data_IF_037083120696
#
_entry.id   IF_037083120696
#
_cell.length_a   1.000
_cell.length_b   1.000
_cell.length_c   1.000
_cell.angle_alpha   90.00
_cell.angle_beta   90.00
_cell.angle_gamma   90.00
#
_symmetry.space_group_name_H-M   'P 1'
#
loop_
_entity.id
_entity.type
_entity.pdbx_description
1 polymer ?
#
# COMPACT_ATOMS: atom_id res chain seq x y z
N UNK A 1 13.11 6.13 -37.13
CA UNK A 1 12.62 5.24 -37.08
C UNK A 1 10.93 4.83 -36.28
N UNK A 2 10.22 4.35 -36.77
CA UNK A 2 8.43 4.12 -36.27
C UNK A 2 8.87 2.57 -35.52
N UNK A 3 8.29 2.79 -34.05
CA UNK A 3 8.89 1.84 -33.36
C UNK A 3 7.99 0.61 -33.41
N UNK A 4 6.55 1.06 -33.90
CA UNK A 4 5.38 0.17 -34.04
C UNK A 4 5.43 -0.46 -35.70
N UNK A 5 6.58 -0.28 -36.55
CA UNK A 5 6.07 -0.52 -37.88
C UNK A 5 5.97 -2.33 -38.14
N UNK A 6 5.71 -2.63 -38.47
CA UNK A 6 5.13 -4.23 -39.04
C UNK A 6 4.58 -4.66 -37.79
N UNK A 7 3.74 -4.55 -36.81
CA UNK A 7 2.88 -4.89 -35.74
C UNK A 7 1.76 -5.10 -36.19
N UNK A 8 1.05 -6.12 -35.54
CA UNK A 8 -0.09 -6.74 -35.84
C UNK A 8 -1.41 -6.11 -34.75
N UNK A 9 -1.11 -5.61 -34.04
CA UNK A 9 -1.85 -4.31 -33.20
C UNK A 9 -1.51 -3.05 -33.46
N UNK A 10 -2.29 -2.18 -32.99
CA UNK A 10 -2.70 -1.20 -32.90
C UNK A 10 -1.81 -0.42 -31.96
N UNK A 11 -0.67 0.35 -32.26
CA UNK A 11 0.35 1.03 -31.29
C UNK A 11 -0.68 1.83 -29.96
N UNK A 12 -1.83 1.89 -30.07
CA UNK A 12 -2.43 2.66 -28.92
C UNK A 12 -2.33 1.37 -27.73
N UNK A 13 -3.42 0.40 -28.54
CA UNK A 13 -3.20 -0.51 -27.58
C UNK A 13 -2.13 -1.26 -26.90
N UNK A 14 -1.37 -1.55 -27.63
CA UNK A 14 0.23 -1.83 -27.07
C UNK A 14 0.98 -0.80 -25.73
N UNK A 15 0.44 0.27 -26.25
CA UNK A 15 0.86 1.23 -25.21
C UNK A 15 -0.05 1.07 -24.05
N UNK A 16 -1.31 1.25 -23.83
CA UNK A 16 -2.17 0.92 -23.19
C UNK A 16 -1.73 -0.14 -22.04
N UNK A 17 -1.33 -1.59 -22.54
CA UNK A 17 -0.89 -2.11 -22.22
C UNK A 17 0.01 -2.40 -21.17
N UNK A 18 1.50 -1.66 -21.94
CA UNK A 18 2.72 -1.46 -21.11
C UNK A 18 2.67 -0.36 -20.55
N UNK A 19 1.55 0.76 -20.43
CA UNK A 19 1.31 1.36 -19.47
C UNK A 19 0.95 1.07 -18.32
N UNK A 20 -0.17 0.53 -18.52
CA UNK A 20 -1.44 -0.10 -17.15
C UNK A 20 -0.37 -1.33 -16.22
N UNK A 21 0.56 -2.07 -17.32
CA UNK A 21 1.03 -2.95 -16.43
C UNK A 21 2.15 -1.76 -15.53
N UNK A 22 3.12 -1.06 -16.14
CA UNK A 22 4.00 -0.80 -15.16
C UNK A 22 3.41 0.57 -14.55
N UNK A 23 2.18 1.20 -14.38
CA UNK A 23 2.00 2.06 -13.42
C UNK A 23 0.94 0.84 -12.55
N UNK A 24 0.18 0.20 -12.86
CA UNK A 24 -0.63 -0.49 -11.88
C UNK A 24 -0.57 -1.69 -11.15
N UNK A 25 0.59 -2.03 -11.63
CA UNK A 25 1.20 -3.25 -11.23
C UNK A 25 0.36 -4.93 -11.75
N UNK A 26 -0.71 -4.39 -12.64
CA UNK A 26 -1.57 -5.58 -13.36
C UNK A 26 -0.80 -6.29 -13.57
N UNK A 27 -1.58 -8.02 -13.68
CA UNK A 27 -0.68 -9.34 -14.30
C UNK A 27 -0.97 -9.28 -15.91
N UNK A 28 -0.26 -9.97 -16.03
CA UNK A 28 -0.37 -10.28 -17.53
C UNK A 28 -1.33 -10.80 -18.00
N UNK A 29 -1.63 -11.80 -17.50
CA UNK A 29 -3.43 -12.11 -17.69
C UNK A 29 -4.25 -11.72 -17.07
N UNK A 30 -4.24 -10.94 -15.96
CA UNK A 30 -5.31 -9.98 -15.58
C UNK A 30 -5.44 -9.25 -16.83
N UNK A 31 -4.31 -8.80 -17.55
CA UNK A 31 -4.44 -7.74 -18.70
C UNK A 31 -4.84 -8.67 -19.97
N UNK A 32 -4.69 -9.42 -20.04
CA UNK A 32 -5.49 -10.33 -21.09
C UNK A 32 -6.62 -10.40 -20.98
N UNK A 33 -7.43 -10.66 -19.81
CA UNK A 33 -9.01 -10.44 -19.61
C UNK A 33 -9.46 -8.83 -19.95
N UNK A 34 -8.71 -8.15 -19.19
CA UNK A 34 -9.01 -6.81 -19.71
C UNK A 34 -9.18 -6.30 -20.93
N UNK A 35 -8.11 -6.55 -21.83
CA UNK A 35 -8.23 -6.60 -23.37
C UNK A 35 -9.67 -7.56 -24.17
N UNK A 36 -9.31 -8.70 -23.77
CA UNK A 36 -10.38 -9.55 -24.13
C UNK A 36 -11.84 -8.58 -23.91
N UNK A 37 -12.08 -7.96 -22.64
CA UNK A 37 -13.24 -7.58 -22.30
C UNK A 37 -13.77 -6.29 -23.26
N UNK A 38 -12.58 -6.04 -24.48
CA UNK A 38 -12.55 -4.81 -24.96
C UNK A 38 -12.76 -5.20 -26.19
N UNK A 39 -12.61 -6.58 -26.77
CA UNK A 39 -12.65 -6.96 -28.34
C UNK A 39 -11.26 -7.46 -28.23
N UNK A 40 -10.59 -7.00 -27.54
CA UNK A 40 -8.42 -7.23 -28.26
C UNK A 40 -8.26 -8.59 -27.71
N UNK A 41 -8.17 -9.90 -28.65
CA UNK A 41 -7.99 -10.95 -28.31
C UNK A 41 -6.22 -10.61 -28.56
N UNK A 42 -5.45 -11.24 -27.27
CA UNK A 42 -4.16 -11.05 -27.07
C UNK A 42 -3.63 -11.99 -26.07
N UNK A 43 -2.65 -12.78 -26.87
CA UNK A 43 -1.96 -14.24 -25.24
C UNK A 43 -1.29 -13.06 -24.66
N UNK A 44 -1.02 -13.19 -22.94
CA UNK A 44 -0.34 -12.54 -22.19
C UNK A 44 0.80 -12.96 -22.14
N UNK A 45 1.35 -13.42 -22.75
CA UNK A 45 3.33 -13.81 -23.55
C UNK A 45 3.45 -13.24 -24.36
N UNK A 46 2.61 -12.28 -25.09
CA UNK A 46 2.57 -11.12 -26.27
C UNK A 46 2.63 -10.12 -25.61
N UNK A 47 1.89 -9.93 -24.69
CA UNK A 47 1.64 -8.66 -23.55
C UNK A 47 3.54 -8.32 -22.86
N UNK A 48 3.53 -9.77 -22.29
CA UNK A 48 4.84 -9.77 -21.56
C UNK A 48 6.50 -9.13 -22.78
N UNK A 49 6.32 -9.79 -23.78
CA UNK A 49 7.24 -9.20 -25.73
C UNK A 49 6.97 -7.61 -25.29
N UNK A 50 5.91 -7.40 -25.10
CA UNK A 50 5.86 -5.59 -25.87
C UNK A 50 6.26 -5.43 -24.16
N UNK A 51 6.08 -5.37 -23.28
CA UNK A 51 6.29 -4.59 -21.82
C UNK A 51 8.30 -4.39 -21.60
N UNK A 52 8.85 -5.66 -22.42
CA UNK A 52 10.13 -5.97 -22.37
C UNK A 52 10.78 -5.05 -23.42
N UNK A 53 10.23 -5.45 -24.57
CA UNK A 53 10.67 -4.08 -26.10
C UNK A 53 10.02 -2.92 -25.68
N UNK A 54 9.14 -1.96 -24.92
CA UNK A 54 8.48 -0.79 -25.55
C UNK A 54 8.31 0.09 -23.94
N UNK A 55 8.94 -1.10 -22.52
CA UNK A 55 9.28 -0.16 -21.46
C UNK A 55 10.29 0.36 -21.47
N UNK A 56 11.30 0.24 -22.10
CA UNK A 56 12.92 0.76 -21.60
C UNK A 56 12.81 1.81 -22.51
N UNK A 57 12.19 1.91 -23.77
CA UNK A 57 12.01 2.65 -25.09
C UNK A 57 11.01 4.17 -24.65
N UNK A 58 10.25 3.80 -23.71
CA UNK A 58 9.13 4.70 -22.51
C UNK A 58 10.35 5.50 -21.85
N UNK A 59 10.82 4.90 -20.72
CA UNK A 59 11.80 5.03 -19.68
C UNK A 59 12.96 6.09 -20.59
N UNK A 60 13.07 5.96 -21.77
CA UNK A 60 14.35 6.37 -22.37
C UNK A 60 13.82 7.48 -22.82
N UNK A 61 12.86 7.52 -24.14
CA UNK A 61 11.94 8.88 -24.03
C UNK A 61 11.85 9.76 -23.04
N UNK A 62 11.04 9.27 -21.48
CA UNK A 62 10.83 10.40 -20.45
C UNK A 62 11.69 10.44 -19.66
N UNK A 63 12.85 10.00 -19.66
CA UNK A 63 13.74 10.38 -18.78
C UNK A 63 13.84 11.59 -18.68
N UNK A 64 14.18 12.58 -19.50
CA UNK A 64 14.40 13.72 -19.36
C UNK A 64 13.09 14.82 -18.78
N UNK A 65 11.95 14.14 -18.79
CA UNK A 65 10.85 14.97 -18.32
C UNK A 65 11.00 14.42 -16.50
N UNK A 66 11.28 13.31 -16.01
CA UNK A 66 10.80 12.32 -15.19
C UNK A 66 12.18 12.80 -13.99
N UNK A 67 13.02 12.87 -14.42
CA UNK A 67 14.73 12.97 -13.93
C UNK A 67 14.78 14.67 -13.69
N UNK A 68 13.98 15.45 -13.88
CA UNK A 68 13.89 16.92 -13.62
C UNK A 68 13.33 17.60 -12.49
N UNK A 69 13.77 17.49 -11.35
CA UNK A 69 13.44 17.75 -9.88
C UNK A 69 13.80 19.52 -10.03
N UNK A 70 12.41 20.11 -10.46
CA UNK A 70 12.47 21.27 -10.55
C UNK A 70 12.19 22.37 -9.48
N UNK A 71 11.92 21.45 -8.30
CA UNK A 71 12.13 22.25 -7.01
C UNK A 71 12.66 22.07 -6.01
N UNK A 72 14.29 22.25 -6.05
CA UNK A 72 15.00 21.75 -4.66
C UNK A 72 14.68 20.94 -3.79
N UNK A 73 13.13 20.39 -4.40
CA UNK A 73 12.60 19.59 -2.86
C UNK A 73 13.91 18.63 -2.10
N UNK A 74 13.57 18.18 -0.89
CA UNK A 74 14.21 17.41 -0.11
C UNK A 74 13.70 16.05 -0.60
N UNK A 75 15.12 15.00 -0.79
CA UNK A 75 14.73 13.84 -1.37
C UNK A 75 14.89 12.84 0.36
N UNK A 76 14.25 12.02 -0.07
CA UNK A 76 13.91 11.09 1.03
C UNK A 76 14.54 9.30 0.63
N UNK A 77 15.00 8.80 1.51
CA UNK A 77 15.99 7.64 1.13
C UNK A 77 15.53 6.88 1.82
N UNK A 78 15.60 5.78 1.50
CA UNK A 78 15.45 4.21 2.21
C UNK A 78 15.83 2.80 1.51
N UNK A 79 16.36 2.25 2.35
CA UNK A 79 15.68 0.64 1.42
C UNK A 79 14.74 -0.05 1.91
N UNK A 80 14.24 -1.25 0.94
CA UNK A 80 13.40 -2.27 1.20
C UNK A 80 13.94 -3.65 0.88
N UNK A 81 13.56 -4.23 1.62
CA UNK A 81 13.94 -5.64 0.95
C UNK A 81 12.91 -5.98 -0.04
N UNK A 82 13.35 -6.64 -1.27
CA UNK A 82 12.47 -7.08 -2.42
C UNK A 82 13.42 -8.83 -2.59
N UNK A 83 12.71 -9.54 -3.16
CA UNK A 83 13.20 -10.90 -3.71
C UNK A 83 13.28 -10.98 -5.42
N UNK A 84 14.08 -11.18 -5.67
CA UNK A 84 14.73 -11.40 -7.15
C UNK A 84 15.07 -12.59 -7.43
N UNK A 85 14.28 -13.61 -8.49
CA UNK A 85 14.62 -14.59 -8.66
C UNK A 85 14.94 -15.73 -7.55
N UNK A 86 13.83 -15.81 -6.54
CA UNK A 86 14.34 -16.66 -4.99
C UNK A 86 14.91 -16.18 -4.21
N UNK A 87 16.21 -15.18 -4.70
CA UNK A 87 17.00 -14.32 -3.40
C UNK A 87 16.93 -13.11 -3.16
N UNK A 88 16.69 -13.17 -1.66
CA UNK A 88 16.83 -11.43 -0.92
C UNK A 88 17.41 -10.61 -1.33
N UNK A 89 17.32 -9.42 -2.17
CA UNK A 89 17.92 -8.09 -2.48
C UNK A 89 17.72 -6.94 -1.51
N UNK A 90 18.52 -6.10 -1.83
CA UNK A 90 18.23 -4.59 -0.88
C UNK A 90 18.11 -3.66 -2.35
N UNK A 91 16.35 -3.31 -2.52
CA UNK A 91 16.75 -2.03 -3.13
C UNK A 91 16.58 -0.77 -2.69
N UNK A 92 17.44 -0.33 -2.94
CA UNK A 92 17.58 1.42 -2.11
C UNK A 92 16.99 1.84 -3.03
N UNK A 93 16.04 3.20 -2.70
CA UNK A 93 15.16 4.10 -3.17
C UNK A 93 15.41 4.78 -2.62
N UNK A 94 15.35 6.64 -3.88
CA UNK A 94 15.05 7.83 -3.73
C UNK A 94 13.80 8.77 -4.18
N UNK A 95 13.38 8.75 -3.35
CA UNK A 95 12.15 9.23 -3.73
C UNK A 95 12.20 11.48 -3.33
N UNK A 96 11.39 12.39 -4.02
CA UNK A 96 11.43 13.65 -3.84
C UNK A 96 9.91 13.82 -2.91
N UNK A 97 9.99 14.91 -2.50
CA UNK A 97 8.35 15.39 -1.60
C UNK A 97 7.72 15.47 -2.06
N UNK A 98 7.29 15.06 -3.98
CA UNK A 98 6.16 15.06 -4.14
C UNK A 98 5.85 13.38 -4.72
N UNK A 99 6.95 12.83 -4.50
CA UNK A 99 6.50 11.18 -4.57
C UNK A 99 7.01 10.94 -6.32
N UNK A 100 7.98 11.84 -6.62
CA UNK A 100 8.62 11.56 -7.60
C UNK A 100 10.04 10.65 -7.41
N UNK A 101 10.09 9.62 -8.52
CA UNK A 101 11.13 8.42 -7.90
C UNK A 101 12.42 9.67 -8.69
N UNK A 102 13.30 9.67 -7.70
CA UNK A 102 14.80 10.17 -8.05
C UNK A 102 15.65 9.37 -8.80
N UNK A 103 16.05 8.05 -8.29
CA UNK A 103 16.56 6.74 -9.05
C UNK A 103 15.88 5.75 -7.94
N UNK A 104 16.77 4.48 -8.33
CA UNK A 104 16.88 3.19 -7.54
C UNK A 104 18.01 2.02 -7.58
N UNK A 105 18.40 1.73 -6.38
CA UNK A 105 19.98 0.69 -6.83
C UNK A 105 19.53 -0.40 -6.12
N UNK A 106 19.88 -1.50 -6.78
CA UNK A 106 19.54 -3.07 -6.46
C UNK A 106 21.04 -3.60 -5.39
N UNK A 107 21.30 -3.95 -4.75
CA UNK A 107 21.97 -4.73 -4.12
C UNK A 107 21.69 -6.14 -3.10
N UNK A 108 22.92 -6.93 -3.31
CA UNK A 108 23.19 -8.17 -2.15
C UNK A 108 22.62 -8.38 -0.87
N UNK A 109 23.54 -6.83 -0.33
CA UNK A 109 23.87 -6.60 0.62
C UNK A 109 23.54 -5.28 1.17
N UNK A 110 22.77 -5.05 2.60
CA UNK A 110 22.93 -3.64 3.06
C UNK A 110 24.11 -3.20 3.58
N UNK A 111 24.93 -2.28 3.09
CA UNK A 111 26.03 -1.76 3.83
C UNK A 111 26.57 -0.36 3.46
N UNK A 112 27.36 0.44 3.76
CA UNK A 112 28.05 1.46 3.55
C UNK A 112 28.35 1.59 1.88
N UNK A 113 28.79 0.54 1.39
CA UNK A 113 29.17 0.48 0.18
C UNK A 113 28.70 0.53 -1.11
N UNK A 114 27.42 -0.06 -0.61
CA UNK A 114 26.09 -0.17 -1.24
C UNK A 114 25.55 1.42 -1.45
N UNK A 115 25.02 2.26 -0.25
CA UNK A 115 24.84 3.32 0.36
C UNK A 115 25.44 4.49 -1.27
N UNK A 116 26.85 4.16 -0.83
CA UNK A 116 27.76 5.22 -1.84
C UNK A 116 27.64 4.70 -2.97
N UNK A 117 27.50 3.41 -3.50
CA UNK A 117 27.34 2.92 -5.00
C UNK A 117 26.18 4.23 -5.28
N UNK A 118 25.02 3.64 -4.44
CA UNK A 118 23.75 4.55 -4.69
C UNK A 118 24.09 5.98 -4.91
N UNK A 119 23.93 6.65 -4.06
CA UNK A 119 24.39 8.07 -3.86
C UNK A 119 25.02 8.48 -4.63
N UNK A 120 26.49 7.87 -5.14
CA UNK A 120 27.35 8.51 -6.44
C UNK A 120 27.13 8.31 -7.77
N UNK A 121 25.82 6.90 -8.02
CA UNK A 121 24.80 6.91 -8.77
C UNK A 121 24.11 8.07 -9.38
N UNK A 122 23.02 8.73 -8.12
CA UNK A 122 22.35 9.51 -8.34
C UNK A 122 23.41 11.10 -8.21
N UNK A 123 24.00 11.44 -7.70
CA UNK A 123 25.20 12.33 -7.74
C UNK A 123 25.71 12.88 -9.81
N UNK A 124 26.23 11.73 -9.83
CA UNK A 124 26.57 11.46 -11.21
C UNK A 124 25.38 12.14 -12.77
N UNK A 125 24.24 11.40 -11.96
CA UNK A 125 23.65 11.37 -13.14
C UNK A 125 22.46 12.68 -13.36
N UNK A 126 22.87 13.46 -11.49
CA UNK A 126 22.04 15.06 -11.86
C UNK A 126 22.93 16.06 -11.58
N UNK A 127 22.76 16.92 -12.27
CA UNK A 127 23.16 18.24 -12.52
C UNK A 127 23.18 18.67 -11.22
N UNK A 128 24.80 19.99 -10.76
CA UNK A 128 24.41 20.70 -9.28
C UNK A 128 23.72 20.79 -8.71
N UNK A 129 23.18 21.91 -9.46
CA UNK A 129 22.10 22.61 -9.41
C UNK A 129 20.32 21.45 -9.16
N UNK A 130 20.86 20.45 -8.86
CA UNK A 130 19.19 19.93 -9.17
C UNK A 130 19.62 19.04 -7.25
N UNK A 131 20.71 19.12 -7.20
CA UNK A 131 21.00 18.64 -5.86
C UNK A 131 20.40 19.23 -4.75
N UNK A 132 19.22 18.79 -4.19
CA UNK A 132 18.24 19.57 -2.72
C UNK A 132 20.07 20.09 -1.69
N UNK A 133 19.03 20.85 -0.67
CA UNK A 133 19.63 21.17 0.60
C UNK A 133 19.81 20.10 1.33
N UNK A 134 18.69 18.98 1.36
CA UNK A 134 18.51 17.98 2.25
C UNK A 134 18.17 17.03 1.87
N UNK A 135 18.84 15.73 2.31
CA UNK A 135 18.74 14.47 2.07
C UNK A 135 17.93 13.65 3.51
N UNK A 136 16.96 13.05 3.56
CA UNK A 136 16.27 12.93 4.73
C UNK A 136 16.55 10.70 4.87
N UNK A 137 17.12 10.44 5.34
CA UNK A 137 17.05 9.35 5.47
C UNK A 137 16.97 8.34 6.88
N UNK A 138 16.17 7.33 6.89
CA UNK A 138 16.04 6.77 8.30
C UNK A 138 17.65 6.89 8.83
N UNK A 139 17.50 6.28 10.25
CA UNK A 139 18.64 6.74 11.16
C UNK A 139 19.74 5.42 10.92
N UNK A 140 19.98 4.67 9.70
CA UNK A 140 20.51 4.04 9.34
C UNK A 140 21.98 4.12 9.38
N UNK A 141 23.25 4.07 9.80
CA UNK A 141 24.55 4.20 9.71
C UNK A 141 24.93 4.24 8.93
N UNK A 142 24.83 3.86 7.53
CA UNK A 142 25.09 3.17 6.00
C UNK A 142 25.55 4.56 5.25
N UNK A 143 24.59 5.88 5.34
CA UNK A 143 23.30 6.46 5.28
C UNK A 143 24.95 7.51 5.32
N UNK A 144 25.17 7.93 6.44
CA UNK A 144 25.81 9.05 6.88
C UNK A 144 27.48 9.11 6.32
N UNK A 145 28.25 7.73 6.86
CA UNK A 145 29.35 7.21 6.18
C UNK A 145 29.76 7.33 4.87
N UNK A 146 28.44 7.04 4.01
CA UNK A 146 28.11 6.65 2.78
C UNK A 146 28.75 8.80 2.18
N UNK A 147 27.80 9.73 2.39
CA UNK A 147 27.89 10.83 2.16
C UNK A 147 29.03 11.56 2.46
N UNK A 148 29.38 11.37 3.91
CA UNK A 148 30.70 11.88 4.63
C UNK A 148 31.97 11.46 3.45
N UNK A 149 31.98 10.48 3.23
CA UNK A 149 32.98 9.99 2.11
C UNK A 149 32.53 10.51 0.47
N UNK A 150 31.42 11.08 0.23
CA UNK A 150 30.98 11.40 -0.87
C UNK A 150 31.29 13.26 -0.67
N UNK A 151 31.32 14.09 0.26
CA UNK A 151 31.99 15.14 0.52
C UNK A 151 32.76 15.20 1.01
N UNK A 152 33.86 14.08 1.08
CA UNK A 152 35.55 14.62 1.25
C UNK A 152 35.63 14.02 -0.06
N UNK A 153 35.51 13.52 -0.96
CA UNK A 153 35.80 13.33 -2.69
C UNK A 153 35.17 14.35 -3.23
N UNK A 154 35.05 15.62 -2.66
CA UNK A 154 34.16 16.61 -3.75
C UNK A 154 32.71 16.37 -4.51
N UNK A 155 32.17 14.78 -4.36
CA UNK A 155 31.12 14.65 -5.22
C UNK A 155 30.37 15.05 -4.91
N UNK A 156 29.61 15.15 -3.38
CA UNK A 156 28.72 15.62 -3.06
C UNK A 156 28.61 17.51 -2.41
N UNK A 157 27.88 18.28 -2.46
CA UNK A 157 27.98 19.42 -2.25
C UNK A 157 28.18 19.78 -0.89
N UNK A 158 29.01 20.61 -0.30
CA UNK A 158 29.42 20.52 0.78
C UNK A 158 27.86 20.97 1.84
N UNK A 159 27.38 21.97 1.27
CA UNK A 159 25.75 22.80 2.05
C UNK A 159 24.84 21.50 2.26
N UNK A 160 24.83 20.55 1.56
CA UNK A 160 23.87 19.29 1.82
C UNK A 160 23.97 18.73 2.81
N UNK A 161 22.94 19.45 3.91
CA UNK A 161 22.60 18.37 5.05
C UNK A 161 21.85 17.12 5.11
N UNK A 162 22.45 16.13 5.53
CA UNK A 162 22.06 15.14 6.06
C UNK A 162 21.08 15.06 7.05
N UNK A 163 19.68 14.68 7.08
CA UNK A 163 18.64 14.94 8.44
C UNK A 163 18.05 12.76 8.23
N UNK A 164 17.85 12.66 9.71
CA UNK A 164 17.14 11.87 9.97
C UNK A 164 16.46 11.76 11.19
N UNK A 165 15.19 12.45 10.25
CA UNK A 165 13.78 12.71 10.67
C UNK A 165 13.38 11.55 10.58
N UNK A 166 12.36 10.43 12.18
CA UNK A 166 11.63 9.00 11.51
C UNK A 166 10.28 10.00 11.13
N UNK A 167 9.65 11.13 11.39
CA UNK A 167 8.33 11.40 10.46
C UNK A 167 7.93 11.73 9.14
N UNK A 168 9.30 12.31 8.41
CA UNK A 168 9.59 12.47 7.13
C UNK A 168 9.98 11.19 6.62
N UNK A 169 9.85 9.78 6.93
CA UNK A 169 9.94 9.01 6.19
C UNK A 169 8.90 8.02 5.69
N UNK A 170 7.51 9.04 5.82
CA UNK A 170 6.14 8.33 5.51
C UNK A 170 5.98 8.20 4.10
N UNK A 171 6.62 9.31 3.28
CA UNK A 171 6.86 9.71 1.46
C UNK A 171 7.41 8.18 1.27
N UNK A 172 8.55 8.41 1.44
CA UNK A 172 9.09 6.73 1.22
C UNK A 172 8.58 5.27 1.45
N UNK A 173 8.36 5.31 2.52
CA UNK A 173 7.05 4.63 3.43
C UNK A 173 6.25 4.29 2.39
N UNK A 174 5.42 4.96 2.03
CA UNK A 174 4.08 5.45 1.22
C UNK A 174 4.75 4.31 -0.09
N UNK A 175 5.79 4.80 -1.13
CA UNK A 175 6.41 4.76 -2.23
C UNK A 175 6.51 3.07 -2.21
N UNK A 176 7.49 2.15 -0.97
CA UNK A 176 7.48 1.37 -0.67
C UNK A 176 6.26 0.50 -0.55
N UNK A 177 4.90 0.99 0.12
CA UNK A 177 4.13 0.24 0.14
C UNK A 177 3.49 0.22 -1.11
N UNK A 178 3.20 0.41 -1.84
CA UNK A 178 3.01 0.12 -3.13
C UNK A 178 3.71 -0.54 -3.83
N UNK A 179 5.08 -0.28 -3.91
CA UNK A 179 5.70 -1.68 -4.79
C UNK A 179 6.06 -3.01 -3.89
N UNK A 180 5.47 -2.86 -2.34
CA UNK A 180 4.81 -4.09 -1.51
C UNK A 180 3.91 -5.20 -2.52
N UNK A 181 3.09 -4.04 -2.60
CA UNK A 181 1.49 -4.52 -3.12
C UNK A 181 1.48 -5.35 -4.44
N UNK A 182 3.03 -5.11 -5.13
CA UNK A 182 2.92 -5.80 -6.43
C UNK A 182 4.40 -6.86 -6.31
N UNK A 183 4.95 -6.82 -5.27
CA UNK A 183 5.78 -7.74 -5.25
C UNK A 183 6.18 -8.65 -4.20
N UNK A 184 5.12 -7.82 -3.42
CA UNK A 184 5.20 -8.70 -1.80
C UNK A 184 4.57 -9.82 -1.49
N UNK A 185 3.56 -9.90 -0.89
CA UNK A 185 2.98 -10.95 -0.13
C UNK A 185 2.37 -12.65 -1.38
N UNK A 186 2.02 -12.25 -2.56
CA UNK A 186 1.29 -12.67 -3.50
C UNK A 186 2.73 -13.22 -4.09
N UNK A 187 3.80 -12.41 -4.32
CA UNK A 187 5.07 -12.99 -5.10
C UNK A 187 6.03 -13.80 -4.10
N UNK A 188 6.03 -13.80 -2.82
CA UNK A 188 6.53 -14.81 -1.80
C UNK A 188 5.73 -15.59 -1.42
N UNK A 189 4.33 -16.27 -1.71
CA UNK A 189 3.56 -17.37 -1.66
C UNK A 189 4.61 -18.72 -2.11
N UNK A 190 5.16 -18.35 -3.45
CA UNK A 190 5.45 -18.90 -3.91
C UNK A 190 6.91 -20.13 -3.46
N UNK A 191 7.40 -19.06 -2.31
CA UNK A 191 8.42 -19.27 -1.74
C UNK A 191 8.46 -19.76 -0.23
N UNK A 192 7.02 -19.50 0.02
CA UNK A 192 6.50 -20.25 1.70
C UNK A 192 7.32 -21.79 1.89
N UNK A 193 8.04 -21.73 2.49
CA UNK A 193 8.56 -23.43 2.59
C UNK A 193 7.57 -24.55 4.21
N UNK A 194 7.05 -23.30 4.57
CA UNK A 194 6.12 -23.89 6.15
C UNK A 194 4.43 -23.30 5.63
N UNK A 195 3.61 -24.16 5.92
CA UNK A 195 2.39 -23.88 6.06
C UNK A 195 1.95 -23.10 6.75
N UNK A 196 2.62 -22.52 7.85
CA UNK A 196 2.85 -21.17 8.77
C UNK A 196 3.21 -19.89 7.71
N UNK A 197 4.14 -20.23 7.43
CA UNK A 197 4.59 -19.27 6.61
C UNK A 197 3.89 -18.25 5.29
N UNK A 198 3.21 -19.41 4.92
CA UNK A 198 1.97 -19.09 3.96
C UNK A 198 0.70 -18.96 3.63
N UNK A 199 0.19 -19.45 5.46
CA UNK A 199 -0.50 -18.63 6.06
C UNK A 199 -0.85 -17.62 6.44
N UNK A 200 0.52 -16.98 6.87
CA UNK A 200 0.89 -15.36 7.61
C UNK A 200 1.04 -14.90 5.83
N UNK A 201 1.36 -15.14 4.79
CA UNK A 201 1.47 -14.48 3.59
C UNK A 201 0.55 -14.32 2.90
N UNK A 202 -0.31 -15.69 2.90
CA UNK A 202 -1.94 -14.96 2.22
C UNK A 202 -2.83 -14.47 3.83
N UNK A 203 -2.50 -14.06 4.49
CA UNK A 203 -3.61 -13.41 5.84
C UNK A 203 -2.92 -12.12 5.44
N UNK A 204 -1.71 -11.60 4.82
CA UNK A 204 -1.03 -10.27 5.10
C UNK A 204 -2.03 -9.73 3.30
N UNK A 205 -1.92 -10.56 2.30
CA UNK A 205 -2.68 -10.45 1.26
C UNK A 205 -3.65 -10.46 0.61
N UNK A 206 -5.06 -10.94 2.05
CA UNK A 206 -6.08 -10.99 2.26
C UNK A 206 -6.51 -9.58 2.81
N UNK A 207 -5.50 -9.18 3.61
CA UNK A 207 -5.62 -8.01 4.30
C UNK A 207 -5.48 -7.23 3.54
N UNK A 208 -4.65 -6.64 3.04
CA UNK A 208 -4.17 -6.07 1.91
C UNK A 208 -5.23 -5.76 0.86
N UNK A 209 -6.30 -6.62 0.53
CA UNK A 209 -7.30 -6.98 -0.67
C UNK A 209 -8.32 -6.57 -0.09
N UNK A 210 -8.88 -6.78 1.54
CA UNK A 210 -10.14 -6.68 1.94
C UNK A 210 -9.78 -4.77 2.03
N UNK A 211 -8.52 -4.71 2.58
CA UNK A 211 -8.16 -2.88 2.50
C UNK A 211 -8.92 -2.26 1.55
N UNK A 212 -8.43 -2.59 0.14
CA UNK A 212 -8.60 -2.06 -0.85
C UNK A 212 -9.90 -2.27 -1.53
N UNK A 213 -10.65 -3.26 -1.34
CA UNK A 213 -11.92 -3.69 -1.32
C UNK A 213 -13.08 -3.29 -0.43
N UNK A 214 -12.64 -2.91 0.18
CA UNK A 214 -13.52 -2.07 1.66
C UNK A 214 -13.68 -0.45 0.86
N UNK A 215 -12.44 0.10 0.56
CA UNK A 215 -13.16 1.44 -0.05
C UNK A 215 -13.87 1.51 -1.63
N UNK A 216 -13.65 0.70 -2.33
CA UNK A 216 -14.36 0.28 -3.48
C UNK A 216 -15.35 0.10 -3.26
N UNK A 217 -16.13 -1.02 -2.30
CA UNK A 217 -17.09 -1.22 -1.91
C UNK A 217 -18.22 -0.04 -0.74
N UNK A 218 -17.66 0.20 -0.45
CA UNK A 218 -18.10 1.41 0.30
C UNK A 218 -17.94 2.76 -0.64
N UNK A 219 -17.52 2.46 -1.51
CA UNK A 219 -17.67 3.92 -2.46
C UNK A 219 -18.91 3.16 -3.80
N UNK A 220 -18.57 2.38 -4.10
CA UNK A 220 -19.92 1.79 -5.18
C UNK A 220 -21.69 1.68 -4.43
N UNK A 221 -21.43 1.39 -3.01
CA UNK A 221 -22.51 1.35 -2.40
C UNK A 221 -23.07 2.84 -1.67
N UNK A 222 -21.86 3.79 -1.40
CA UNK A 222 -22.55 5.07 -1.37
C UNK A 222 -23.22 5.82 -2.77
N UNK A 223 -22.80 5.39 -4.19
CA UNK A 223 -23.19 6.13 -5.22
C UNK A 223 -24.45 5.46 -5.33
N UNK A 224 -24.95 4.22 -4.66
CA UNK A 224 -26.48 3.57 -4.65
C UNK A 224 -27.27 3.80 -3.40
N UNK A 225 -27.44 5.48 -3.07
CA UNK A 225 -28.45 6.16 -2.19
C UNK A 225 -29.52 5.14 -1.71
N UNK A 226 -30.25 5.08 -2.73
CA UNK A 226 -31.71 4.52 -2.68
C UNK A 226 -31.83 3.45 -1.86
N UNK A 227 -30.89 2.83 -1.70
CA UNK A 227 -31.15 0.98 -1.02
C UNK A 227 -30.58 1.36 0.23
N UNK A 228 -29.69 2.30 0.67
CA UNK A 228 -29.32 2.67 2.11
C UNK A 228 -30.70 3.45 2.83
N UNK A 229 -31.49 3.96 2.22
CA UNK A 229 -32.66 4.49 2.88
C UNK A 229 -33.91 3.19 2.81
N UNK A 230 -34.26 2.21 1.94
CA UNK A 230 -34.50 1.10 1.88
C UNK A 230 -34.58 0.43 3.23
N UNK A 231 -33.42 0.12 3.18
CA UNK A 231 -32.33 -0.47 4.44
C UNK A 231 -32.41 0.32 5.88
N UNK A 232 -32.85 1.45 5.87
CA UNK A 232 -31.67 2.03 7.05
C UNK A 232 -32.50 1.79 8.26
N UNK A 233 -34.09 1.47 8.44
CA UNK A 233 -34.83 1.30 9.73
C UNK A 233 -34.33 -0.25 9.99
N UNK A 234 -35.01 -1.03 9.52
CA UNK A 234 -34.65 -2.23 9.62
C UNK A 234 -32.74 -2.95 9.64
N UNK A 235 -32.34 -2.51 9.13
CA UNK A 235 -31.06 -2.94 9.29
C UNK A 235 -30.08 -1.87 10.25
N UNK A 236 -30.70 -0.88 10.94
CA UNK A 236 -30.65 -0.04 12.04
C UNK A 236 -30.69 -1.12 13.61
N UNK A 237 -32.01 -1.32 13.01
CA UNK A 237 -32.61 -2.29 14.46
C UNK A 237 -31.42 -3.39 14.46
N UNK A 238 -31.34 -4.14 13.46
CA UNK A 238 -30.49 -5.24 13.43
C UNK A 238 -28.94 -5.26 14.14
N UNK A 239 -28.89 -4.50 13.67
CA UNK A 239 -27.54 -3.48 14.10
C UNK A 239 -27.21 -3.36 15.72
N UNK A 240 -28.11 -2.75 15.78
CA UNK A 240 -28.31 -2.68 17.53
C UNK A 240 -28.42 -3.96 17.83
N UNK A 241 -29.27 -4.62 17.73
CA UNK A 241 -29.89 -5.52 18.60
C UNK A 241 -27.87 -6.82 18.79
N UNK A 242 -27.35 -6.43 17.24
CA UNK A 242 -26.21 -7.18 17.26
C UNK A 242 -25.65 -7.05 18.01
N UNK A 243 -25.22 -5.61 18.16
CA UNK A 243 -24.13 -4.78 19.09
C UNK A 243 -24.57 -5.00 20.60
N UNK A 244 -25.70 -5.37 20.94
CA UNK A 244 -26.34 -5.63 22.65
C UNK A 244 -25.82 -6.86 22.53
N UNK A 245 -26.15 -8.18 21.71
CA UNK A 245 -25.65 -9.34 21.88
C UNK A 245 -24.44 -9.54 22.09
N UNK A 246 -23.55 -8.64 21.33
CA UNK A 246 -21.94 -9.20 21.33
C UNK A 246 -21.84 -8.19 22.67
N UNK A 247 -22.33 -7.30 23.10
CA UNK A 247 -21.60 -6.18 24.41
C UNK A 247 -22.02 -7.65 25.75
N UNK A 248 -23.01 -8.34 26.08
CA UNK A 248 -23.68 -9.23 26.92
C UNK A 248 -22.33 -10.25 26.66
N UNK A 249 -21.99 -10.84 25.28
CA UNK A 249 -21.18 -11.95 24.98
C UNK A 249 -19.75 -11.92 25.28
N UNK A 250 -19.17 -10.15 25.54
CA UNK A 250 -17.74 -9.78 26.02
C UNK A 250 -18.02 -9.54 27.29
N UNK A 251 -19.10 -9.44 28.26
CA UNK A 251 -19.34 -8.76 29.39
C UNK A 251 -19.18 -10.90 29.87
N UNK A 252 -19.96 -11.58 29.73
CA UNK A 252 -19.77 -12.82 30.11
C UNK A 252 -18.31 -13.74 30.38
N UNK A 253 -17.62 -13.35 29.20
CA UNK A 253 -16.61 -13.55 28.64
C UNK A 253 -15.32 -13.28 29.47
N UNK A 254 -16.00 -11.96 30.29
CA UNK A 254 -14.80 -11.17 31.25
C UNK A 254 -15.32 -11.97 32.86
N UNK A 255 -16.13 -12.24 33.17
CA UNK A 255 -16.81 -12.89 34.40
C UNK A 255 -15.45 -13.31 35.10
N UNK A 256 -15.01 -14.42 34.74
CA UNK A 256 -13.93 -15.34 35.22
C UNK A 256 -12.24 -14.45 35.17
N UNK A 257 -12.63 -13.44 35.28
CA UNK A 257 -10.94 -12.26 35.26
C UNK A 257 -11.34 -11.28 36.39
N UNK A 258 -9.97 -10.97 36.86
CA UNK A 258 -9.65 -10.12 37.87
C UNK A 258 -9.77 -8.38 37.52
N UNK A 259 -10.87 -8.53 36.23
CA UNK A 259 -10.81 -6.79 35.82
C UNK A 259 -11.99 -6.44 36.59
N UNK A 260 -11.87 -4.88 36.83
CA UNK A 260 -12.92 -4.15 37.95
C UNK A 260 -14.30 -3.95 36.99
N UNK A 261 -15.04 -3.83 37.15
CA UNK A 261 -16.78 -3.89 36.78
C UNK A 261 -16.60 -1.99 35.59
N UNK A 262 -15.59 -1.70 36.02
CA UNK A 262 -15.06 -0.55 35.19
C UNK A 262 -14.29 -0.66 33.70
N UNK A 263 -13.20 -1.77 33.49
CA UNK A 263 -12.51 -2.13 32.84
C UNK A 263 -13.38 -2.75 31.91
N UNK A 264 -14.44 -3.82 32.62
CA UNK A 264 -15.33 -4.24 32.01
C UNK A 264 -16.10 -3.97 30.58
N UNK A 265 -16.03 -2.20 31.44
CA UNK A 265 -17.35 -1.16 30.57
C UNK A 265 -16.47 -1.07 29.50
N UNK A 266 -15.11 -0.45 29.98
CA UNK A 266 -14.70 -0.50 28.55
C UNK A 266 -13.50 -1.69 27.68
N UNK A 267 -13.97 -2.43 28.00
CA UNK A 267 -13.72 -3.70 26.91
C UNK A 267 -15.14 -3.90 26.13
N UNK A 268 -16.32 -3.82 26.97
CA UNK A 268 -17.63 -3.61 26.14
C UNK A 268 -17.64 -2.78 25.15
N UNK A 269 -17.01 -1.64 25.07
CA UNK A 269 -17.10 -0.27 24.34
C UNK A 269 -15.94 -0.34 23.84
N UNK A 270 -14.22 -1.21 24.00
CA UNK A 270 -13.46 -1.61 22.85
C UNK A 270 -13.97 -2.53 21.76
N UNK A 271 -14.54 -3.23 22.15
CA UNK A 271 -15.20 -4.40 20.83
C UNK A 271 -16.32 -3.69 19.61
N UNK A 272 -16.81 -2.67 20.08
CA UNK A 272 -17.81 -1.97 19.29
C UNK A 272 -16.91 -2.14 17.68
N UNK A 273 -15.79 -1.37 17.79
CA UNK A 273 -15.04 -0.84 16.50
C UNK A 273 -14.41 -1.93 15.91
N UNK A 274 -15.30 -2.60 14.66
CA UNK A 274 -14.43 -4.02 13.78
C UNK A 274 -15.35 -3.62 12.20
N UNK A 275 -15.06 -2.43 11.41
CA UNK A 275 -15.40 -2.13 10.33
C UNK A 275 -14.90 -2.79 8.69
N UNK A 276 -13.59 -3.74 9.08
CA UNK A 276 -12.77 -4.29 8.24
C UNK A 276 -13.63 -5.68 8.08
N UNK A 277 -13.42 -6.70 8.51
CA UNK A 277 -14.45 -7.66 8.23
C UNK A 277 -15.87 -7.25 7.60
N UNK A 278 -16.53 -6.54 7.92
CA UNK A 278 -17.94 -6.39 7.16
C UNK A 278 -17.52 -5.49 5.77
N UNK A 279 -16.49 -4.63 5.78
CA UNK A 279 -16.37 -4.13 4.35
C UNK A 279 -15.84 -4.87 3.70
N UNK A 280 -14.82 -6.41 4.28
CA UNK A 280 -14.71 -7.42 3.65
C UNK A 280 -15.15 -8.77 2.93
N UNK A 281 -16.75 -8.72 4.04
CA UNK A 281 -17.45 -9.90 3.60
C UNK A 281 -18.98 -9.51 3.05
N UNK A 282 -19.29 -8.18 3.19
CA UNK A 282 -20.58 -7.23 2.77
C UNK A 282 -20.84 -7.62 1.07
N UNK A 283 -19.15 -7.69 0.48
CA UNK A 283 -19.57 -7.56 -1.22
C UNK A 283 -19.81 -8.77 -1.96
N UNK A 284 -19.56 -9.72 -0.53
CA UNK A 284 -19.37 -11.58 -1.16
C UNK A 284 -20.61 -11.96 -2.00
N UNK A 285 -21.73 -11.89 -1.31
CA UNK A 285 -22.83 -11.97 -1.31
C UNK A 285 -23.81 -11.27 -3.13
N UNK A 286 -23.16 -10.25 -3.06
CA UNK A 286 -23.52 -9.50 -4.62
C UNK A 286 -22.71 -9.93 -5.45
N UNK A 287 -21.24 -10.51 -5.24
CA UNK A 287 -20.49 -11.34 -6.21
C UNK A 287 -21.21 -12.20 -6.84
N UNK A 288 -21.50 -12.73 -5.41
CA UNK A 288 -22.09 -14.18 -5.64
C UNK A 288 -23.89 -14.56 -6.83
N UNK A 289 -24.09 -12.98 -6.86
CA UNK A 289 -25.21 -13.29 -7.79
C UNK A 289 -26.59 -13.13 -6.68
N UNK A 290 -26.59 -13.01 -5.23
CA UNK A 290 -27.75 -13.62 -4.75
C UNK A 290 -28.80 -11.93 -4.82
N UNK A 291 -30.08 -12.35 -4.89
CA UNK A 291 -31.17 -11.49 -5.39
C UNK A 291 -31.32 -10.24 -3.70
N UNK A 292 -30.55 -11.06 -2.82
CA UNK A 292 -30.49 -9.92 -1.54
C UNK A 292 -28.87 -9.21 -1.37
N UNK A 293 -27.77 -9.48 -2.02
CA UNK A 293 -26.58 -9.22 -2.11
C UNK A 293 -26.44 -7.24 -2.10
N UNK A 294 -27.45 -6.78 -2.67
CA UNK A 294 -27.25 -5.27 -2.39
C UNK A 294 -27.89 -4.96 -0.82
N UNK A 295 -28.92 -5.70 -0.64
CA UNK A 295 -29.33 -5.38 0.53
C UNK A 295 -28.20 -5.39 2.04
N UNK A 296 -27.73 -6.82 1.47
CA UNK A 296 -26.77 -7.30 2.37
C UNK A 296 -25.39 -6.57 2.75
N UNK A 297 -25.04 -6.02 1.41
CA UNK A 297 -24.25 -5.45 0.92
C UNK A 297 -24.25 -3.61 1.38
N UNK A 298 -25.58 -3.05 1.59
CA UNK A 298 -26.24 -1.73 2.10
C UNK A 298 -26.13 -1.61 3.61
N UNK A 299 -26.47 -3.17 4.30
CA UNK A 299 -26.92 -3.15 5.78
C UNK A 299 -24.75 -3.01 6.62
N UNK A 300 -24.23 -3.91 5.60
CA UNK A 300 -22.69 -3.71 5.86
C UNK A 300 -22.21 -2.50 5.81
N UNK A 301 -22.50 -1.62 4.98
CA UNK A 301 -21.65 -0.08 4.76
C UNK A 301 -22.65 0.47 6.21
N UNK A 302 -23.59 0.58 6.31
CA UNK A 302 -24.46 1.17 7.47
C UNK A 302 -23.87 1.15 8.81
N UNK A 303 -23.79 -0.35 9.00
CA UNK A 303 -22.78 -1.11 10.21
C UNK A 303 -21.22 -0.20 10.27
N UNK A 304 -21.22 -0.08 9.52
CA UNK A 304 -19.40 0.74 9.42
C UNK A 304 -19.79 2.18 9.82
N UNK A 305 -20.16 3.01 8.97
CA UNK A 305 -20.86 4.23 9.01
C UNK A 305 -21.07 4.64 10.63
N UNK A 306 -21.98 3.60 11.51
CA UNK A 306 -22.61 4.18 12.58
C UNK A 306 -21.37 3.50 13.73
N UNK A 307 -20.84 2.08 13.43
CA UNK A 307 -20.05 1.96 14.58
C UNK A 307 -18.87 2.29 14.78
N UNK A 308 -17.74 2.45 13.68
CA UNK A 308 -16.96 3.63 13.61
C UNK A 308 -16.43 4.71 14.13
N UNK A 309 -17.43 5.56 14.00
CA UNK A 309 -17.47 6.54 14.82
C UNK A 309 -17.94 6.62 16.08
N UNK A 310 -18.51 6.02 16.92
CA UNK A 310 -19.63 5.64 18.11
C UNK A 310 -18.37 4.56 18.72
N UNK A 311 -18.06 3.63 18.36
CA UNK A 311 -16.49 2.90 18.68
C UNK A 311 -15.40 3.47 19.07
N UNK A 312 -15.10 4.53 18.20
CA UNK A 312 -13.52 5.47 18.14
C UNK A 312 -14.02 6.32 19.33
N UNK A 313 -15.07 7.13 19.21
CA UNK A 313 -15.45 8.19 20.29
C UNK A 313 -15.67 7.55 21.78
N UNK A 314 -16.23 6.49 21.61
CA UNK A 314 -16.83 5.66 22.75
C UNK A 314 -15.19 5.37 23.48
N UNK A 315 -13.97 5.03 22.75
CA UNK A 315 -12.94 4.41 23.70
C UNK A 315 -12.13 5.50 23.75
N UNK A 316 -12.13 6.56 23.31
CA UNK A 316 -11.48 7.77 23.61
C UNK A 316 -11.85 8.67 24.34
N UNK A 317 -13.26 8.53 24.71
CA UNK A 317 -14.13 9.46 26.00
C UNK A 317 -13.91 8.53 27.42
N UNK A 318 -14.06 7.19 27.43
CA UNK A 318 -14.10 6.13 28.09
C UNK A 318 -13.05 5.72 28.79
N UNK A 319 -11.65 6.10 28.19
CA UNK A 319 -10.52 5.53 28.32
C UNK A 319 -9.80 6.40 29.62
N UNK A 320 -9.78 7.43 29.46
CA UNK A 320 -9.44 8.30 30.69
C UNK A 320 -10.35 8.07 31.74
N UNK A 321 -11.43 7.70 31.67
CA UNK A 321 -12.13 7.73 32.80
C UNK A 321 -12.90 6.32 33.74
N UNK A 322 -12.63 5.49 32.58
CA UNK A 322 -12.43 3.56 32.83
C UNK A 322 -11.81 2.34 33.35
N UNK A 323 -10.22 3.68 32.90
CA UNK A 323 -9.10 2.97 32.98
C UNK A 323 -8.03 3.54 34.14
N UNK A 324 -7.85 3.08 35.16
CA UNK A 324 -6.85 3.87 36.02
C UNK A 324 -5.31 3.14 35.76
N UNK A 325 -4.85 4.58 35.86
CA UNK A 325 -2.62 4.08 35.36
C UNK A 325 -2.67 3.01 36.85
N UNK A 326 -2.03 1.84 36.53
CA UNK A 326 -1.42 1.06 37.95
C UNK A 326 -0.41 2.09 38.26
N UNK A 327 -0.11 2.61 39.46
CA UNK A 327 1.02 3.07 39.86
C UNK A 327 2.39 1.92 39.75
N UNK A 328 2.88 1.55 39.22
CA UNK A 328 4.11 1.02 39.40
C UNK A 328 5.45 2.00 38.72
#
# INVERSE_FOLDING_TARGET
MNPFKGRHFQRDIILWAVRWYCKYGISYRELQEMLAERGVNVDHSTIYRWVQRYAPEMEKRLRWYWRNPSDLCPWHMDETYVKVNGRWAYLYRAVDSRGRTVDFYLSSRRNSKAAYRFLGKILNNVKKWQIPRFINTDKAPAYGRALALLKREGRCPSDVEHRQIKYRNNVIECDHGKLKRIIGAPALMADALTPHEEAVLSNISFMEAVHARSYSSIFSTLCHIRYLFSAGLSGMLLITAALLFRMLGVWMSTLGTDLSRKERLFCMIAYLPKATVQAAIGAIPLAMGLGSGETILAVAVLAIILTAPLGALGIELSYKRLLQKQQS
#
